data_IF_979453555027
#
_entry.id   IF_979453555027
#
_cell.length_a   1.000
_cell.length_b   1.000
_cell.length_c   1.000
_cell.angle_alpha   90.00
_cell.angle_beta   90.00
_cell.angle_gamma   90.00
#
_symmetry.space_group_name_H-M   'P 1'
#
loop_
_entity.id
_entity.type
_entity.pdbx_description
1 polymer ?
#
# COMPACT_ATOMS: atom_id res chain seq x y z
N UNK A 1 -3.31 3.12 28.89
CA UNK A 1 -4.64 2.76 27.96
C UNK A 1 -5.36 4.63 27.27
N UNK A 2 -5.07 5.78 27.87
CA UNK A 2 -5.62 6.52 27.39
C UNK A 2 -4.74 7.38 26.07
N UNK A 3 -3.26 6.66 26.36
CA UNK A 3 -2.71 7.71 25.18
C UNK A 3 -3.47 7.22 24.03
N UNK A 4 -4.17 6.16 23.83
CA UNK A 4 -4.22 5.12 22.24
C UNK A 4 -5.60 5.97 22.04
N UNK A 5 -6.34 6.45 23.20
CA UNK A 5 -7.62 7.13 23.07
C UNK A 5 -7.74 8.47 22.56
N UNK A 6 -6.54 9.35 22.53
CA UNK A 6 -6.07 10.52 22.37
C UNK A 6 -5.14 10.33 21.29
N UNK A 7 -4.26 9.52 20.44
CA UNK A 7 -3.84 9.41 19.55
C UNK A 7 -4.56 9.47 18.36
N UNK A 8 -5.93 8.45 18.06
CA UNK A 8 -6.89 8.13 17.15
C UNK A 8 -7.33 9.76 16.93
N UNK A 9 -7.92 10.41 17.06
CA UNK A 9 -8.29 11.72 16.69
C UNK A 9 -7.08 12.44 16.06
N UNK A 10 -6.08 12.25 16.37
CA UNK A 10 -4.70 13.08 16.18
C UNK A 10 -4.04 12.55 15.00
N UNK A 11 -4.27 10.87 14.74
CA UNK A 11 -3.93 10.34 14.05
C UNK A 11 -5.20 10.59 12.36
N UNK A 12 -6.51 10.58 12.95
CA UNK A 12 -7.20 10.97 12.04
C UNK A 12 -7.14 12.46 11.27
N UNK A 13 -6.25 13.17 11.56
CA UNK A 13 -6.54 15.00 11.39
C UNK A 13 -5.70 14.81 10.84
N UNK A 14 -4.55 14.21 11.06
CA UNK A 14 -2.74 13.77 10.68
C UNK A 14 -3.17 13.72 9.02
N UNK A 15 -4.27 12.23 8.80
CA UNK A 15 -4.43 11.72 7.61
C UNK A 15 -5.19 12.78 7.10
N UNK A 16 -6.26 13.45 7.58
CA UNK A 16 -7.06 14.36 6.67
C UNK A 16 -6.77 15.13 5.62
N UNK A 17 -5.01 15.92 6.92
CA UNK A 17 -4.54 17.09 6.12
C UNK A 17 -3.64 16.52 5.25
N UNK A 18 -2.75 15.65 5.52
CA UNK A 18 -1.77 15.21 4.31
C UNK A 18 -2.55 13.93 2.96
N UNK A 19 -3.54 13.55 3.81
CA UNK A 19 -4.35 12.94 2.60
C UNK A 19 -3.72 11.60 2.60
N UNK A 20 -2.17 11.11 2.69
CA UNK A 20 -1.77 9.81 2.75
C UNK A 20 -0.69 9.63 3.78
N UNK A 21 -0.48 8.73 4.39
CA UNK A 21 0.87 8.34 4.89
C UNK A 21 1.94 7.15 4.37
N UNK A 22 3.15 7.76 4.68
CA UNK A 22 3.56 6.52 3.88
C UNK A 22 4.73 6.17 4.55
N UNK A 23 5.24 5.22 4.50
CA UNK A 23 6.62 4.40 5.27
C UNK A 23 7.29 3.47 4.13
N UNK A 24 8.24 4.03 4.03
CA UNK A 24 8.90 3.25 2.95
C UNK A 24 10.41 2.73 3.37
N UNK A 25 10.19 1.38 3.81
CA UNK A 25 11.44 0.44 4.45
C UNK A 25 12.63 0.47 3.45
N UNK A 26 12.38 0.34 2.07
CA UNK A 26 13.60 0.20 1.01
C UNK A 26 12.54 0.37 -0.46
N UNK A 27 13.24 0.56 -1.24
CA UNK A 27 12.95 0.89 -2.64
C UNK A 27 11.58 -0.11 -2.97
N UNK A 28 11.55 -1.59 -2.49
CA UNK A 28 10.71 -2.81 -3.14
C UNK A 28 10.21 -2.96 -1.56
N UNK A 29 9.66 -2.08 -0.67
CA UNK A 29 9.56 -2.10 0.77
C UNK A 29 8.82 -1.21 1.25
N UNK A 30 7.47 -0.88 1.28
CA UNK A 30 6.57 0.47 1.99
C UNK A 30 5.53 0.05 2.73
N UNK A 31 4.65 0.62 3.72
CA UNK A 31 3.27 0.34 3.59
C UNK A 31 2.81 2.09 3.88
N UNK A 32 1.55 2.31 2.76
CA UNK A 32 1.41 3.20 2.44
C UNK A 32 -0.12 3.37 3.13
N UNK A 33 -0.90 4.44 3.96
CA UNK A 33 -2.52 4.31 3.76
C UNK A 33 -2.90 5.94 3.47
N UNK A 34 -3.76 6.08 2.90
CA UNK A 34 -5.02 6.89 2.47
C UNK A 34 -6.01 6.77 2.55
N UNK A 35 -6.62 8.31 2.87
CA UNK A 35 -7.88 8.36 2.96
C UNK A 35 -8.55 8.24 1.43
N UNK A 36 -9.93 7.19 1.26
CA UNK A 36 -10.44 7.63 0.29
C UNK A 36 -11.81 8.65 0.86
N UNK A 37 -11.92 9.41 0.01
CA UNK A 37 -12.85 10.61 0.12
C UNK A 37 -13.46 11.54 -1.32
N UNK A 38 -14.29 10.56 -1.81
CA UNK A 38 -15.13 10.75 -2.78
C UNK A 38 -16.71 11.12 -2.30
N UNK A 39 -17.72 11.79 -3.24
CA UNK A 39 -18.79 12.16 -3.00
C UNK A 39 -19.50 11.06 -2.77
N UNK A 40 -19.32 9.52 -3.22
CA UNK A 40 -20.45 8.36 -3.34
C UNK A 40 -19.09 7.39 -2.15
N UNK A 41 -18.21 7.96 -1.85
CA UNK A 41 -17.40 6.63 -1.22
C UNK A 41 -16.44 7.26 -0.29
N UNK A 42 -16.70 7.11 0.95
CA UNK A 42 -15.75 7.14 2.26
C UNK A 42 -14.92 5.96 3.39
N UNK A 43 -13.50 5.79 2.96
CA UNK A 43 -13.00 4.99 3.92
C UNK A 43 -11.58 5.05 3.54
N UNK A 44 -11.04 4.38 4.36
CA UNK A 44 -9.24 4.33 4.60
C UNK A 44 -9.09 3.08 3.81
N UNK A 45 -7.73 3.73 2.75
CA UNK A 45 -7.00 2.16 2.07
C UNK A 45 -5.37 2.25 2.76
N UNK A 46 -5.40 0.66 2.58
CA UNK A 46 -3.89 0.23 3.09
C UNK A 46 -3.33 -0.22 1.82
N UNK A 47 -2.41 -0.17 1.14
CA UNK A 47 -0.91 -0.65 0.29
C UNK A 47 0.16 -0.85 1.24
N UNK A 48 0.38 -2.02 1.31
CA UNK A 48 1.64 -3.20 1.80
C UNK A 48 2.64 -4.08 0.75
N UNK A 49 3.64 -3.23 0.77
CA UNK A 49 4.62 -3.71 -0.25
C UNK A 49 5.56 -4.37 0.10
N UNK A 50 5.99 -5.67 -0.05
CA UNK A 50 6.66 -6.64 0.39
C UNK A 50 7.33 -7.62 -0.39
N UNK A 51 9.01 -7.57 -0.60
CA UNK A 51 9.62 -8.16 -1.51
C UNK A 51 9.80 -9.43 -0.91
N UNK A 52 9.10 -10.52 -1.90
CA UNK A 52 8.61 -11.93 -2.16
C UNK A 52 9.65 -12.51 -2.24
N UNK A 53 10.55 -12.19 -3.27
CA UNK A 53 12.31 -13.16 -3.22
C UNK A 53 13.49 -11.64 -3.98
N UNK A 54 14.43 -12.24 -3.24
CA UNK A 54 15.61 -11.35 -3.57
C UNK A 54 16.47 -12.73 -4.55
N UNK A 55 16.18 -12.49 -6.10
CA UNK A 55 17.35 -12.84 -6.59
C UNK A 55 18.32 -12.40 -7.09
N UNK A 56 19.31 -13.05 -7.64
CA UNK A 56 19.95 -11.84 -7.83
C UNK A 56 20.08 -10.88 -9.18
N UNK A 57 19.40 -11.33 -10.09
CA UNK A 57 18.98 -10.64 -11.37
C UNK A 57 17.78 -9.93 -11.51
N UNK A 58 17.21 -10.21 -10.24
CA UNK A 58 15.11 -9.76 -10.09
C UNK A 58 14.72 -9.37 -8.76
N UNK A 59 14.02 -8.32 -8.69
CA UNK A 59 13.47 -7.99 -7.39
C UNK A 59 11.82 -9.11 -7.32
N UNK A 60 11.12 -9.25 -6.64
CA UNK A 60 9.71 -9.69 -6.94
C UNK A 60 8.94 -8.99 -6.01
N UNK A 61 7.93 -7.97 -5.82
CA UNK A 61 7.50 -7.36 -4.85
C UNK A 61 5.57 -8.00 -4.91
N UNK A 62 5.09 -7.90 -4.01
CA UNK A 62 3.91 -9.14 -3.73
C UNK A 62 3.44 -7.35 -2.63
N UNK A 63 2.40 -6.56 -3.74
CA UNK A 63 1.78 -5.36 -2.92
C UNK A 63 0.14 -5.76 -3.29
N UNK A 64 0.02 -5.43 -2.02
CA UNK A 64 -1.22 -5.90 -1.02
C UNK A 64 -2.06 -4.84 -1.33
N UNK A 65 -3.06 -4.37 -1.55
CA UNK A 65 -4.07 -3.13 -1.14
C UNK A 65 -5.52 -3.55 -0.35
N UNK A 66 -5.78 -3.17 0.31
CA UNK A 66 -6.96 -3.36 1.30
C UNK A 66 -7.61 -1.98 1.29
N UNK A 67 -8.88 -1.94 1.21
CA UNK A 67 -10.07 -1.43 1.26
C UNK A 67 -10.45 -1.21 2.33
N UNK A 68 -10.62 -0.37 3.41
CA UNK A 68 -12.15 -0.32 4.35
C UNK A 68 -13.22 0.86 4.25
N UNK A 69 -13.83 0.59 3.40
CA UNK A 69 -15.32 1.40 3.83
C UNK A 69 -15.96 1.29 4.15
N UNK A 70 -16.60 2.67 5.20
CA UNK A 70 -17.66 2.71 5.97
C UNK A 70 -18.74 3.32 5.36
N UNK A 71 -18.83 3.72 3.81
CA UNK A 71 -19.83 4.70 3.08
C UNK A 71 -19.34 4.34 1.55
N UNK A 72 -20.38 3.89 0.91
CA UNK A 72 -19.97 3.19 -0.19
C UNK A 72 -19.92 1.50 -0.49
N UNK A 73 -20.11 1.03 -1.46
CA UNK A 73 -19.97 -0.27 -1.38
C UNK A 73 -18.30 -0.83 -1.35
N UNK A 74 -18.05 -1.41 -0.84
CA UNK A 74 -16.52 -2.12 -0.53
C UNK A 74 -16.22 -3.26 -1.20
N UNK A 75 -16.90 -4.18 -2.06
CA UNK A 75 -16.94 -5.18 -3.03
C UNK A 75 -15.86 -5.38 -4.19
N UNK A 76 -14.80 -5.94 -3.98
CA UNK A 76 -14.23 -6.48 -5.01
C UNK A 76 -12.74 -5.10 -5.26
N UNK A 77 -12.65 -4.30 -4.32
CA UNK A 77 -11.89 -3.34 -3.55
C UNK A 77 -10.45 -3.96 -3.66
N UNK A 78 -10.56 -4.98 -2.86
CA UNK A 78 -9.17 -5.85 -2.55
C UNK A 78 -8.45 -6.22 -3.70
N UNK A 79 -7.03 -5.81 -3.61
CA UNK A 79 -6.44 -6.46 -4.76
C UNK A 79 -5.05 -6.67 -3.99
N UNK A 80 -4.76 -7.86 -4.89
CA UNK A 80 -2.96 -8.20 -4.47
C UNK A 80 -2.58 -8.54 -6.24
N UNK A 81 -1.48 -8.00 -6.16
CA UNK A 81 -0.60 -8.18 -7.17
C UNK A 81 0.82 -8.61 -6.77
N UNK A 82 1.29 -9.05 -7.46
CA UNK A 82 3.21 -9.03 -7.83
C UNK A 82 3.74 -8.85 -9.06
N UNK A 83 4.86 -8.02 -8.89
CA UNK A 83 5.15 -7.38 -9.92
C UNK A 83 6.83 -7.52 -10.01
N UNK A 84 7.50 -8.24 -10.74
CA UNK A 84 8.62 -8.50 -10.58
C UNK A 84 9.78 -7.41 -11.49
N UNK A 85 10.81 -6.79 -10.83
CA UNK A 85 11.63 -6.19 -11.55
C UNK A 85 13.26 -6.91 -11.91
N UNK A 86 13.75 -6.57 -12.89
CA UNK A 86 15.12 -6.34 -12.97
C UNK A 86 16.26 -6.20 -12.53
N UNK A 87 17.01 -6.87 -12.02
CA UNK A 87 18.61 -6.30 -11.56
C UNK A 87 19.72 -6.03 -12.21
N UNK A 88 20.30 -5.13 -12.41
CA UNK A 88 20.79 -3.78 -11.37
C UNK A 88 19.44 -3.29 -11.99
N UNK A 89 18.38 -2.71 -11.22
CA UNK A 89 17.50 -1.75 -11.46
C UNK A 89 18.21 -0.33 -12.03
N UNK A 90 17.96 -0.55 -13.66
CA UNK A 90 17.84 0.43 -14.83
C UNK A 90 16.05 1.67 -13.71
N UNK A 91 17.02 3.12 -14.01
CA UNK A 91 16.25 3.89 -13.22
C UNK A 91 15.84 4.78 -14.61
N UNK A 92 14.40 4.15 -14.43
CA UNK A 92 13.25 4.25 -13.72
C UNK A 92 13.36 2.09 -13.79
N UNK A 93 12.70 1.53 -12.61
CA UNK A 93 13.03 0.04 -12.63
C UNK A 93 12.29 -0.51 -14.19
N UNK A 94 12.61 -1.39 -14.98
CA UNK A 94 11.86 -1.83 -15.92
C UNK A 94 10.99 -3.33 -14.90
N UNK A 95 9.30 -3.29 -14.99
CA UNK A 95 8.42 -4.23 -14.87
C UNK A 95 8.59 -5.90 -15.70
N UNK A 96 9.38 -6.69 -15.40
CA UNK A 96 9.66 -7.58 -15.95
C UNK A 96 8.37 -8.63 -16.23
N UNK A 97 6.87 -8.08 -15.80
CA UNK A 97 5.80 -8.82 -15.78
C UNK A 97 4.93 -9.55 -14.23
N UNK A 98 3.98 -9.75 -13.99
CA UNK A 98 3.45 -10.34 -13.28
C UNK A 98 3.93 -11.42 -12.83
N UNK A 99 4.10 -11.85 -11.09
CA UNK A 99 4.59 -13.18 -10.70
C UNK A 99 3.23 -13.99 -10.31
N UNK A 100 3.60 -15.49 -10.51
CA UNK A 100 2.68 -16.10 -9.91
C UNK A 100 2.77 -16.39 -8.83
N UNK A 101 1.53 -16.00 -7.87
CA UNK A 101 1.39 -16.06 -6.84
C UNK A 101 0.81 -17.44 -6.40
N UNK A 102 1.83 -18.47 -5.42
CA UNK A 102 1.04 -20.05 -5.36
C UNK A 102 -0.60 -19.63 -4.75
#
# INVERSE_FOLDING_TARGET
MWILILSIPLLALMLATRGQLQWQRSEFSGDRVWLLSNSKQAGVAWEARRLTTPAPDRACVTTRVRFIVWRGMADGLNAEYCDCYELPAANPPVALGACFIP
#
